data_IF_662468326942
#
_entry.id   IF_662468326942
#
_cell.length_a   1.000
_cell.length_b   1.000
_cell.length_c   1.000
_cell.angle_alpha   90.00
_cell.angle_beta   90.00
_cell.angle_gamma   90.00
#
_symmetry.space_group_name_H-M   'P 1'
#
loop_
_entity.id
_entity.type
_entity.pdbx_description
1 polymer ?
#
# COMPACT_ATOMS: atom_id res chain seq x y z
N UNK A 1 11.16 -26.30 11.42
CA UNK A 1 12.62 -25.33 10.28
C UNK A 1 12.26 -24.13 10.39
N UNK A 2 12.53 -23.15 11.45
CA UNK A 2 12.30 -21.44 11.48
C UNK A 2 12.88 -21.13 10.24
N UNK A 3 12.41 -20.58 9.03
CA UNK A 3 13.60 -19.57 8.46
C UNK A 3 13.43 -18.17 9.05
N UNK A 4 14.84 -17.96 8.39
CA UNK A 4 15.60 -16.90 8.98
C UNK A 4 14.74 -15.36 8.62
N UNK A 5 14.19 -14.56 9.62
CA UNK A 5 13.26 -13.52 9.72
C UNK A 5 14.66 -12.30 9.11
N UNK A 6 15.79 -12.71 7.98
CA UNK A 6 16.86 -11.91 7.23
C UNK A 6 15.89 -10.82 6.46
N UNK A 7 15.70 -9.39 6.90
CA UNK A 7 15.46 -8.50 5.92
C UNK A 7 14.61 -7.68 5.83
N UNK A 8 13.29 -7.90 6.49
CA UNK A 8 11.89 -7.24 6.51
C UNK A 8 12.22 -5.54 5.96
N UNK A 9 13.23 -4.87 6.29
CA UNK A 9 13.51 -3.49 5.76
C UNK A 9 14.30 -3.70 4.25
N UNK A 10 14.52 -4.61 3.40
CA UNK A 10 15.19 -4.54 2.40
C UNK A 10 14.01 -5.39 1.28
N UNK A 11 12.61 -5.32 1.52
CA UNK A 11 12.25 -5.85 0.34
C UNK A 11 11.96 -5.34 -1.07
N UNK A 12 12.96 -5.73 -1.60
CA UNK A 12 13.40 -5.43 -3.02
C UNK A 12 11.76 -4.82 -3.90
N UNK A 13 10.83 -5.97 -3.46
CA UNK A 13 9.54 -5.57 -4.11
C UNK A 13 8.80 -4.85 -3.71
N UNK A 14 9.35 -3.63 -2.57
CA UNK A 14 9.01 -2.37 -2.01
C UNK A 14 9.55 -1.18 -2.90
N UNK A 15 11.21 -1.32 -2.99
CA UNK A 15 12.23 -0.74 -2.90
C UNK A 15 12.36 -0.42 -4.57
N UNK A 16 12.09 -1.47 -5.31
CA UNK A 16 12.60 -1.55 -6.83
C UNK A 16 11.03 -0.46 -7.46
N UNK A 17 10.52 -0.73 -7.02
CA UNK A 17 8.93 0.38 -7.29
C UNK A 17 9.30 1.97 -6.97
N UNK A 18 9.74 1.77 -5.42
CA UNK A 18 9.97 3.31 -5.02
C UNK A 18 11.04 4.21 -5.20
N UNK A 19 11.78 3.43 -6.04
CA UNK A 19 12.72 4.43 -6.85
C UNK A 19 12.35 4.91 -8.10
N UNK A 20 11.88 3.88 -9.00
CA UNK A 20 10.69 3.81 -10.11
C UNK A 20 9.98 5.56 -9.78
N UNK A 21 9.29 5.31 -8.99
CA UNK A 21 8.49 6.27 -7.82
C UNK A 21 9.41 7.71 -7.81
N UNK A 22 9.61 7.53 -7.46
CA UNK A 22 11.03 8.32 -6.87
C UNK A 22 11.01 9.50 -7.69
N UNK A 23 11.48 8.72 -8.95
CA UNK A 23 11.98 9.58 -10.67
C UNK A 23 10.55 10.20 -10.99
N UNK A 24 9.23 9.25 -10.97
CA UNK A 24 7.95 9.97 -11.63
C UNK A 24 7.32 10.65 -10.87
N UNK A 25 7.50 10.95 -9.19
CA UNK A 25 6.98 12.23 -8.37
C UNK A 25 8.18 13.62 -9.20
N UNK A 26 9.22 13.29 -9.56
CA UNK A 26 9.73 14.60 -10.14
C UNK A 26 8.63 15.57 -10.98
N UNK A 27 7.72 14.97 -11.75
CA UNK A 27 6.76 15.97 -12.41
C UNK A 27 6.43 17.20 -12.04
N UNK A 28 6.97 18.35 -12.15
CA UNK A 28 6.15 19.55 -11.46
C UNK A 28 4.60 19.69 -11.02
N UNK A 29 3.94 18.70 -11.82
CA UNK A 29 2.52 18.75 -11.22
C UNK A 29 2.37 17.91 -10.00
N UNK A 30 3.11 17.03 -9.91
CA UNK A 30 3.14 16.07 -8.20
C UNK A 30 3.61 17.18 -7.30
N UNK A 31 4.86 17.51 -7.66
CA UNK A 31 5.70 18.58 -6.92
C UNK A 31 4.73 19.38 -5.78
N UNK A 32 4.02 20.10 -7.18
CA UNK A 32 3.42 21.55 -6.66
C UNK A 32 2.04 21.03 -5.43
N UNK A 33 1.96 20.01 -5.01
CA UNK A 33 1.00 19.49 -3.43
C UNK A 33 1.81 19.04 -2.94
N UNK A 34 3.42 19.49 -2.80
CA UNK A 34 4.25 19.35 -1.72
C UNK A 34 4.93 20.50 -2.19
N UNK A 35 4.72 21.94 -1.21
CA UNK A 35 5.39 23.04 -1.77
C UNK A 35 6.70 23.11 -1.21
N UNK A 36 6.99 22.55 -0.10
CA UNK A 36 8.75 22.40 0.15
C UNK A 36 9.52 21.75 -0.59
N UNK A 37 9.57 20.34 -1.20
CA UNK A 37 10.00 20.10 -2.25
C UNK A 37 10.02 20.69 -3.68
N UNK A 38 8.80 20.91 -4.21
CA UNK A 38 8.45 21.96 -5.47
C UNK A 38 9.55 23.00 -5.15
N UNK A 39 9.98 24.29 -3.99
CA UNK A 39 10.68 24.75 -3.71
C UNK A 39 12.43 24.40 -4.28
N UNK A 40 12.61 23.32 -3.44
CA UNK A 40 14.12 22.77 -3.81
C UNK A 40 14.11 21.96 -5.08
N UNK A 41 13.00 21.23 -5.67
CA UNK A 41 13.39 21.39 -7.05
C UNK A 41 13.39 22.56 -7.64
N UNK A 42 12.89 23.63 -7.75
CA UNK A 42 13.41 24.77 -8.37
C UNK A 42 14.17 25.26 -8.09
N UNK A 43 15.00 25.00 -6.50
CA UNK A 43 16.23 26.23 -6.51
C UNK A 43 16.96 24.99 -7.08
N UNK A 44 17.38 23.78 -7.18
CA UNK A 44 17.80 22.39 -8.12
C UNK A 44 17.91 23.16 -9.37
N UNK A 45 17.02 22.63 -9.99
CA UNK A 45 16.70 23.20 -11.67
C UNK A 45 17.52 24.71 -11.82
N UNK A 46 17.21 26.52 -11.28
CA UNK A 46 17.93 26.99 -11.45
C UNK A 46 19.52 27.01 -11.40
N UNK A 47 20.18 26.35 -10.11
CA UNK A 47 21.19 26.19 -9.89
C UNK A 47 22.17 25.63 -11.15
N UNK A 48 21.61 24.44 -11.33
CA UNK A 48 21.54 23.60 -12.59
C UNK A 48 21.89 24.06 -14.04
N UNK A 49 21.04 25.08 -14.64
CA UNK A 49 20.62 26.31 -15.01
C UNK A 49 22.34 27.01 -14.93
N UNK A 50 22.51 28.05 -14.14
CA UNK A 50 23.46 28.72 -13.64
C UNK A 50 24.73 28.12 -14.09
N UNK A 51 25.19 26.66 -13.21
CA UNK A 51 26.24 25.77 -13.43
C UNK A 51 26.51 25.59 -15.05
N UNK A 52 25.21 25.57 -16.40
CA UNK A 52 25.85 25.40 -17.13
C UNK A 52 26.12 26.52 -17.83
N UNK A 53 25.30 27.62 -17.50
CA UNK A 53 25.91 29.08 -18.18
C UNK A 53 27.59 29.21 -17.34
N UNK A 54 27.69 29.21 -16.28
CA UNK A 54 28.97 29.45 -16.17
C UNK A 54 30.58 28.46 -16.40
N UNK A 55 30.14 26.96 -16.94
CA UNK A 55 30.61 26.20 -17.48
C UNK A 55 30.91 26.49 -19.12
N UNK A 56 30.26 27.72 -19.81
CA UNK A 56 30.26 27.97 -20.66
C UNK A 56 31.15 29.49 -20.66
N UNK A 57 30.84 30.45 -19.93
CA UNK A 57 31.70 31.57 -19.77
C UNK A 57 32.89 31.42 -18.88
N UNK A 58 33.45 30.18 -18.53
CA UNK A 58 34.44 30.07 -17.71
C UNK A 58 34.35 30.47 -16.66
N UNK A 59 33.11 30.23 -15.92
CA UNK A 59 33.45 30.60 -14.42
C UNK A 59 33.91 29.74 -13.54
N UNK A 60 34.48 30.72 -12.00
CA UNK A 60 35.28 29.77 -11.06
C UNK A 60 34.78 28.86 -10.39
N UNK A 61 35.23 28.04 -9.59
CA UNK A 61 34.90 27.18 -8.60
C UNK A 61 33.53 26.23 -9.03
N UNK A 62 33.77 25.32 -10.58
CA UNK A 62 32.62 24.35 -10.79
C UNK A 62 32.95 22.97 -9.98
N UNK A 63 34.21 22.90 -9.76
CA UNK A 63 33.65 21.62 -8.47
C UNK A 63 33.02 21.67 -7.78
N UNK A 64 32.50 23.10 -7.13
CA UNK A 64 32.23 23.19 -5.50
C UNK A 64 30.11 23.46 -6.05
N UNK A 65 30.09 23.98 -7.10
CA UNK A 65 28.85 23.86 -7.42
C UNK A 65 27.96 22.44 -8.05
N UNK A 66 29.07 21.72 -8.74
CA UNK A 66 28.95 21.08 -9.20
C UNK A 66 28.58 19.70 -7.72
N UNK A 67 29.18 20.01 -6.30
CA UNK A 67 28.71 19.09 -5.72
C UNK A 67 27.54 19.59 -4.44
N UNK A 68 26.95 21.13 -4.64
CA UNK A 68 26.27 21.50 -4.15
C UNK A 68 24.46 20.93 -5.28
N UNK A 69 25.17 20.87 -6.22
CA UNK A 69 23.69 20.24 -7.14
C UNK A 69 23.77 18.92 -7.37
N UNK A 70 24.45 18.16 -6.98
CA UNK A 70 24.19 17.03 -6.75
C UNK A 70 23.71 16.75 -5.35
N UNK A 71 23.97 17.57 -4.57
CA UNK A 71 23.21 17.21 -3.09
C UNK A 71 22.09 17.60 -2.90
N UNK A 72 21.83 18.96 -3.83
CA UNK A 72 20.46 19.28 -4.15
C UNK A 72 19.11 18.38 -5.01
N UNK A 73 19.50 17.87 -5.96
CA UNK A 73 18.82 17.04 -6.46
C UNK A 73 18.81 15.46 -5.86
N UNK A 74 19.77 14.80 -4.92
CA UNK A 74 19.78 13.92 -4.19
C UNK A 74 18.63 14.21 -3.08
N UNK A 75 18.78 14.94 -2.35
CA UNK A 75 17.75 15.41 -1.40
C UNK A 75 16.20 15.34 -2.23
N UNK A 76 16.34 15.84 -3.18
CA UNK A 76 15.09 15.74 -3.68
C UNK A 76 14.63 14.26 -3.90
N UNK A 77 15.35 13.64 -5.30
CA UNK A 77 14.99 12.08 -5.29
C UNK A 77 15.04 11.06 -3.86
N UNK A 78 15.86 11.34 -2.88
CA UNK A 78 15.43 10.66 -1.10
C UNK A 78 14.58 11.08 -0.82
N UNK A 79 13.54 12.12 -0.70
CA UNK A 79 12.46 12.90 0.16
C UNK A 79 11.39 11.72 -1.18
N UNK A 80 11.39 12.39 -2.21
CA UNK A 80 10.65 11.71 -3.48
C UNK A 80 10.22 9.79 -2.99
N UNK A 81 10.98 9.23 -3.03
CA UNK A 81 11.85 7.81 -2.84
C UNK A 81 10.92 7.47 -1.08
N UNK A 82 11.86 8.04 -0.20
CA UNK A 82 10.57 8.08 1.05
C UNK A 82 9.18 7.82 0.96
N UNK A 83 8.76 9.09 0.40
CA UNK A 83 7.55 9.06 -0.21
C UNK A 83 6.83 7.85 -0.79
N UNK A 84 7.41 7.46 -1.65
CA UNK A 84 6.87 6.03 -2.42
C UNK A 84 7.01 4.74 -1.50
N UNK A 85 8.39 4.80 -1.16
CA UNK A 85 8.37 3.72 -0.10
C UNK A 85 7.18 3.87 1.13
N UNK A 86 6.76 4.75 1.58
CA UNK A 86 5.54 5.34 2.52
C UNK A 86 4.28 4.36 2.34
N UNK A 87 3.81 5.41 0.87
CA UNK A 87 2.80 5.08 -0.17
C UNK A 87 2.64 3.22 -0.02
N UNK A 88 4.04 2.67 -0.65
CA UNK A 88 4.12 1.43 -1.57
C UNK A 88 3.58 0.71 0.09
N UNK A 89 3.58 0.62 1.31
CA UNK A 89 3.85 -0.47 2.28
C UNK A 89 2.27 0.01 2.17
N UNK A 90 1.91 0.81 2.79
CA UNK A 90 0.35 1.07 3.29
C UNK A 90 -0.48 0.87 1.90
N UNK A 91 0.01 0.31 0.58
CA UNK A 91 -1.06 0.00 -0.24
C UNK A 91 -0.77 -1.54 -0.37
N UNK A 92 0.86 -2.18 -0.31
CA UNK A 92 0.30 -3.40 -0.01
C UNK A 92 -0.47 -4.28 1.59
N UNK A 93 -0.39 -3.62 2.30
CA UNK A 93 -1.14 -3.62 3.25
C UNK A 93 -2.62 -3.50 2.96
N UNK A 94 -3.03 -2.35 2.59
CA UNK A 94 -4.81 -2.14 1.93
C UNK A 94 -4.59 -3.36 1.12
N UNK A 95 -4.15 -3.61 0.04
CA UNK A 95 -4.01 -4.98 -1.04
C UNK A 95 -4.08 -6.29 -0.28
N UNK A 96 -3.57 -6.36 0.60
CA UNK A 96 -3.99 -8.14 1.54
C UNK A 96 -4.89 -8.01 2.19
N UNK A 97 -5.80 -7.16 3.03
CA UNK A 97 -6.84 -6.95 3.21
C UNK A 97 -7.92 -7.16 2.45
N UNK A 98 -7.97 -6.85 1.24
CA UNK A 98 -8.92 -6.73 -0.24
C UNK A 98 -9.35 -8.04 -0.34
N UNK A 99 -7.60 -8.76 -0.80
CA UNK A 99 -7.71 -9.58 -0.91
C UNK A 99 -8.14 -10.52 -0.11
N UNK A 100 -7.87 -11.08 1.11
CA UNK A 100 -8.43 -11.58 1.83
C UNK A 100 -9.82 -11.56 2.10
N UNK A 101 -10.76 -10.21 2.15
CA UNK A 101 -12.09 -9.93 1.77
C UNK A 101 -12.72 -10.97 0.23
N UNK A 102 -12.02 -10.75 -0.35
CA UNK A 102 -12.87 -11.29 -2.25
C UNK A 102 -12.84 -12.64 -1.88
N UNK A 103 -11.80 -13.10 -1.04
CA UNK A 103 -10.74 -14.73 -1.11
C UNK A 103 -11.90 -15.31 -0.15
N UNK A 104 -13.08 -14.81 0.79
CA UNK A 104 -14.04 -15.57 1.35
C UNK A 104 -15.04 -15.89 1.05
N UNK A 105 -15.61 -17.27 -0.02
CA UNK A 105 -16.35 -18.11 -0.20
C UNK A 105 -17.75 -17.67 1.03
N UNK A 106 -19.05 -17.94 0.43
CA UNK A 106 -20.08 -17.84 1.18
C UNK A 106 -20.90 -18.77 0.42
N UNK A 107 -20.90 -20.60 1.44
CA UNK A 107 -22.17 -20.65 0.96
C UNK A 107 -24.27 -20.49 1.09
N UNK A 108 -24.10 -20.11 -0.01
CA UNK A 108 -25.53 -18.97 -0.10
C UNK A 108 -26.55 -20.33 -0.50
N UNK A 109 -27.49 -20.54 0.49
CA UNK A 109 -28.70 -21.48 0.28
C UNK A 109 -29.71 -20.65 -0.29
N UNK A 110 -30.43 -22.16 -1.25
CA UNK A 110 -30.88 -21.67 -2.64
C UNK A 110 -32.27 -22.20 -2.01
N UNK A 111 -33.19 -20.73 -1.90
CA UNK A 111 -34.39 -21.52 -1.78
C UNK A 111 -34.70 -22.32 -0.23
N UNK A 112 -35.94 -22.98 -0.37
CA UNK A 112 -36.87 -23.34 1.18
C UNK A 112 -35.98 -24.68 1.36
N UNK A 113 -34.80 -24.96 0.59
CA UNK A 113 -34.48 -26.52 0.81
C UNK A 113 -33.13 -25.71 1.38
N UNK A 114 -32.64 -25.95 2.59
CA UNK A 114 -31.51 -26.26 3.64
C UNK A 114 -30.55 -26.79 3.66
N UNK A 115 -30.74 -27.70 2.81
CA UNK A 115 -29.54 -28.80 2.23
C UNK A 115 -28.47 -28.36 1.12
N UNK A 116 -29.14 -27.49 0.60
CA UNK A 116 -28.40 -26.56 -1.22
C UNK A 116 -28.12 -25.73 -0.40
N UNK A 117 -26.72 -25.57 -1.34
CA UNK A 117 -25.94 -24.65 -1.52
C UNK A 117 -24.83 -23.82 -2.51
N UNK A 118 -25.05 -22.72 -2.71
CA UNK A 118 -24.19 -22.37 -3.91
C UNK A 118 -23.12 -21.44 -3.41
N UNK A 119 -21.83 -21.98 -3.91
CA UNK A 119 -21.00 -21.23 -3.64
C UNK A 119 -20.83 -19.69 -4.20
N UNK A 120 -20.62 -18.22 -3.41
CA UNK A 120 -20.80 -17.49 -4.19
C UNK A 120 -19.24 -16.72 -3.23
N UNK A 121 -18.89 -15.34 -3.92
CA UNK A 121 -17.91 -14.76 -3.18
C UNK A 121 -18.84 -13.89 -1.80
N UNK A 122 -18.21 -14.02 -1.01
CA UNK A 122 -19.24 -13.36 0.41
C UNK A 122 -19.24 -11.62 -0.21
N UNK A 123 -18.50 -10.75 -1.02
CA UNK A 123 -18.57 -9.92 -1.63
C UNK A 123 -19.65 -9.25 -2.58
N UNK A 124 -20.67 -10.63 -2.83
CA UNK A 124 -21.79 -10.44 -3.51
C UNK A 124 -22.68 -10.96 -2.83
N UNK A 125 -22.87 -11.31 -1.52
CA UNK A 125 -24.20 -10.97 -0.24
C UNK A 125 -24.91 -9.71 -0.65
N UNK A 126 -26.24 -10.17 -0.79
CA UNK A 126 -26.93 -8.97 -0.60
C UNK A 126 -28.04 -9.14 0.75
N UNK A 127 -28.20 -8.08 1.47
CA UNK A 127 -29.04 -7.86 2.78
C UNK A 127 -30.59 -8.79 2.47
N UNK A 128 -30.66 -9.99 2.98
CA UNK A 128 -31.68 -10.71 2.95
C UNK A 128 -31.25 -12.16 2.70
N UNK A 129 -29.90 -12.54 1.88
CA UNK A 129 -29.64 -13.34 2.08
C UNK A 129 -28.94 -14.16 3.01
N UNK A 130 -29.56 -15.64 2.63
CA UNK A 130 -29.37 -16.69 3.78
C UNK A 130 -28.21 -17.53 3.54
N UNK A 131 -26.99 -17.76 4.25
CA UNK A 131 -25.62 -18.38 4.44
C UNK A 131 -25.59 -19.46 5.30
N UNK A 132 -24.94 -20.40 4.94
CA UNK A 132 -24.62 -21.89 5.97
C UNK A 132 -23.37 -21.09 6.20
N UNK A 133 -23.25 -21.51 7.15
CA UNK A 133 -21.85 -21.73 7.95
C UNK A 133 -21.39 -22.64 8.77
N UNK A 134 -20.30 -23.66 8.52
CA UNK A 134 -19.84 -24.79 9.08
C UNK A 134 -18.61 -24.21 10.27
N UNK A 135 -18.63 -25.51 10.95
CA UNK A 135 -17.15 -25.24 11.49
C UNK A 135 -16.52 -25.56 10.86
N UNK A 136 -14.95 -24.32 11.06
CA UNK A 136 -13.77 -24.43 10.56
C UNK A 136 -14.19 -23.22 8.98
N UNK A 137 -15.44 -22.87 8.81
CA UNK A 137 -15.49 -22.24 8.09
C UNK A 137 -15.07 -20.46 8.64
N UNK A 138 -14.88 -19.62 7.58
CA UNK A 138 -14.67 -18.05 8.21
C UNK A 138 -16.08 -17.42 7.92
N UNK A 139 -16.59 -16.45 8.76
CA UNK A 139 -18.25 -15.78 8.32
C UNK A 139 -17.76 -14.90 7.35
N UNK A 140 -18.37 -15.08 6.48
CA UNK A 140 -18.47 -14.43 5.16
C UNK A 140 -18.53 -12.89 5.16
N UNK A 141 -20.04 -12.24 5.71
CA UNK A 141 -20.40 -11.52 6.38
C UNK A 141 -20.93 -10.98 7.34
N UNK A 142 -21.39 -9.63 7.89
CA UNK A 142 -22.08 -9.48 9.01
C UNK A 142 -23.51 -9.59 8.82
N UNK A 143 -24.19 -10.12 9.97
CA UNK A 143 -25.81 -10.64 9.99
C UNK A 143 -26.24 -11.28 11.42
N UNK A 144 -27.41 -11.93 11.37
CA UNK A 144 -28.09 -11.77 12.43
C UNK A 144 -28.35 -13.75 12.18
N UNK A 145 -27.59 -14.74 13.14
CA UNK A 145 -28.00 -15.84 13.87
C UNK A 145 -29.50 -16.62 13.27
N UNK A 146 -30.40 -16.92 12.12
CA UNK A 146 -31.69 -17.51 12.06
C UNK A 146 -31.84 -18.98 12.96
N UNK A 147 -30.80 -19.46 12.54
CA UNK A 147 -31.05 -20.83 13.20
C UNK A 147 -29.73 -21.32 13.67
N UNK A 148 -29.41 -22.46 14.51
CA UNK A 148 -28.13 -23.23 15.12
C UNK A 148 -27.33 -22.90 16.39
N UNK A 149 -26.43 -22.82 16.73
CA UNK A 149 -25.74 -22.28 17.79
C UNK A 149 -24.70 -22.65 17.71
N UNK A 150 -23.53 -22.12 17.71
CA UNK A 150 -22.20 -22.30 17.12
C UNK A 150 -21.10 -21.19 18.25
N UNK A 151 -19.90 -21.82 18.52
CA UNK A 151 -18.88 -20.83 18.93
C UNK A 151 -17.86 -20.12 18.54
N UNK A 152 -17.29 -19.15 18.38
CA UNK A 152 -17.02 -18.12 17.19
C UNK A 152 -15.49 -17.71 17.88
N UNK A 153 -14.84 -17.62 17.27
CA UNK A 153 -13.65 -16.77 17.35
C UNK A 153 -13.37 -15.35 16.86
N UNK A 154 -13.75 -14.55 17.31
CA UNK A 154 -13.84 -13.33 16.68
C UNK A 154 -12.41 -12.27 17.25
N UNK A 155 -11.07 -13.45 17.68
CA UNK A 155 -10.34 -12.63 17.87
C UNK A 155 -10.06 -11.88 16.59
N UNK A 156 -9.82 -11.81 15.40
CA UNK A 156 -9.41 -10.75 14.34
C UNK A 156 -10.11 -9.51 14.14
N UNK A 157 -10.63 -9.37 14.90
CA UNK A 157 -11.74 -7.65 15.31
C UNK A 157 -11.76 -7.55 16.83
N UNK A 158 -12.11 -8.38 17.79
CA UNK A 158 -11.84 -7.70 19.19
C UNK A 158 -10.54 -8.19 19.67
N UNK A 159 -9.76 -9.12 19.59
CA UNK A 159 -8.25 -8.95 19.95
C UNK A 159 -8.53 -10.13 20.80
N UNK A 160 -9.75 -10.56 21.54
CA UNK A 160 -9.83 -11.61 22.45
C UNK A 160 -9.71 -13.11 21.80
N UNK A 161 -9.27 -13.71 22.51
CA UNK A 161 -8.97 -15.03 21.97
C UNK A 161 -10.07 -16.11 22.49
N UNK A 162 -10.99 -15.70 23.78
CA UNK A 162 -11.79 -16.64 24.16
C UNK A 162 -13.09 -16.82 23.39
N UNK A 163 -13.53 -17.57 22.76
CA UNK A 163 -14.52 -17.52 21.71
C UNK A 163 -15.40 -17.55 22.72
N UNK A 164 -16.55 -16.92 21.57
CA UNK A 164 -18.50 -16.46 22.24
C UNK A 164 -19.68 -17.51 21.68
#
# INVERSE_FOLDING_TARGET
>A
MSQPKSAVIMDARILLPAVDGAFRKLNPRTLMRNPVMFVVAVVSALTSVLFVKDLVTGGGDLGFSLQIIIWLWFTVLFANFAEAVAEGRGKAQADSLRKARTETQAKLLSGDDRTRFKLVPGTSLKVGDVVLVEAGDIIPSDGEVIEGLASVNEAAITGESAPV
#
